data_IF_401700652900
#
_entry.id   IF_401700652900
#
_cell.length_a   1.000
_cell.length_b   1.000
_cell.length_c   1.000
_cell.angle_alpha   90.00
_cell.angle_beta   90.00
_cell.angle_gamma   90.00
#
_symmetry.space_group_name_H-M   'P 1'
#
loop_
_entity.id
_entity.type
_entity.pdbx_description
1 polymer ?
#
# COMPACT_ATOMS: atom_id res chain seq x y z
N UNK A 1 -1.23 -1.17 48.70
CA UNK A 1 -1.57 -0.36 46.82
C UNK A 1 -1.24 -1.09 46.51
N UNK A 2 -2.55 -1.67 45.77
CA UNK A 2 -2.49 -2.99 44.73
C UNK A 2 -2.30 -2.80 43.43
N UNK A 3 -1.00 -2.88 42.73
CA UNK A 3 -0.67 -3.10 41.29
C UNK A 3 -1.54 -3.44 40.71
N UNK A 4 -2.46 -3.06 39.94
CA UNK A 4 -3.40 -4.39 39.15
C UNK A 4 -2.83 -4.64 37.90
N UNK A 5 -2.05 -5.54 37.90
CA UNK A 5 -1.40 -6.39 36.33
C UNK A 5 -2.56 -6.45 35.38
N UNK A 6 -2.84 -5.43 34.41
CA UNK A 6 -3.35 -5.84 33.17
C UNK A 6 -3.01 -6.89 32.29
N UNK A 7 -3.65 -8.37 32.29
CA UNK A 7 -2.84 -9.56 31.62
C UNK A 7 -3.21 -8.84 30.31
N UNK A 8 -2.45 -9.59 29.03
CA UNK A 8 -2.71 -9.27 27.92
C UNK A 8 -3.47 -10.98 27.67
N UNK A 9 -3.62 -11.50 26.23
CA UNK A 9 -3.85 -13.00 26.32
C UNK A 9 -3.23 -13.77 26.44
N UNK A 10 -1.96 -13.50 26.23
CA UNK A 10 -0.69 -14.63 26.69
C UNK A 10 0.16 -14.26 27.40
N UNK A 11 0.57 -13.25 28.12
CA UNK A 11 1.04 -12.87 29.07
C UNK A 11 0.96 -12.08 30.21
N UNK A 12 1.12 -12.82 31.42
CA UNK A 12 1.08 -11.91 32.34
C UNK A 12 1.67 -10.47 33.24
N UNK A 13 1.90 -9.67 32.45
CA UNK A 13 2.95 -8.54 32.28
C UNK A 13 1.97 -7.31 32.52
N UNK A 14 2.96 -6.20 33.36
CA UNK A 14 2.15 -5.12 33.17
C UNK A 14 2.27 -4.19 31.52
N UNK A 15 0.93 -3.73 31.13
CA UNK A 15 0.93 -3.01 30.04
C UNK A 15 1.45 -1.81 29.72
N UNK A 16 2.02 -0.90 28.57
CA UNK A 16 3.15 0.06 28.59
C UNK A 16 1.45 1.21 28.23
N UNK A 17 2.30 2.47 28.62
CA UNK A 17 1.32 3.38 28.32
C UNK A 17 -0.19 3.54 27.25
N UNK A 18 0.20 2.44 26.32
CA UNK A 18 -0.30 2.56 24.76
C UNK A 18 -1.31 1.56 25.22
N UNK A 19 -1.16 0.72 26.32
CA UNK A 19 -2.38 -0.49 27.04
C UNK A 19 -1.51 -1.72 26.28
N UNK A 20 -0.54 -1.47 25.70
CA UNK A 20 -0.03 -3.14 25.06
C UNK A 20 1.38 -3.57 25.75
N UNK A 21 1.67 -5.23 25.78
CA UNK A 21 2.61 -5.70 25.81
C UNK A 21 3.98 -5.44 24.94
N UNK A 22 4.94 -5.33 25.57
CA UNK A 22 6.17 -4.50 24.75
C UNK A 22 6.77 -5.94 23.86
N UNK A 23 6.47 -7.15 24.58
CA UNK A 23 6.59 -8.59 23.43
C UNK A 23 5.90 -8.64 22.97
N UNK A 24 4.58 -8.47 22.79
CA UNK A 24 3.86 -8.92 22.17
C UNK A 24 4.00 -7.26 20.67
N UNK A 25 4.30 -6.11 21.52
CA UNK A 25 4.19 -5.22 20.70
C UNK A 25 5.78 -5.20 19.55
N UNK A 26 6.69 -6.21 19.62
CA UNK A 26 7.73 -6.66 18.84
C UNK A 26 7.13 -7.70 18.17
N UNK A 27 6.42 -8.38 18.26
CA UNK A 27 5.61 -9.26 17.55
C UNK A 27 4.56 -9.17 16.78
N UNK A 28 3.56 -8.09 16.77
CA UNK A 28 2.86 -7.35 16.00
C UNK A 28 3.74 -6.77 15.19
N UNK A 29 3.97 -6.57 13.58
CA UNK A 29 4.50 -5.85 13.05
C UNK A 29 4.28 -4.25 13.43
N UNK A 30 4.94 -3.79 14.78
CA UNK A 30 4.94 -2.32 14.37
C UNK A 30 5.84 -1.67 13.24
N UNK A 31 4.78 -0.91 12.86
CA UNK A 31 5.14 -0.15 11.10
C UNK A 31 6.54 -0.65 10.47
N UNK A 32 6.63 -1.66 10.02
CA UNK A 32 8.32 -1.68 9.24
C UNK A 32 7.88 -0.01 8.25
N UNK A 33 9.30 0.29 8.25
CA UNK A 33 9.19 1.69 7.48
C UNK A 33 8.36 1.54 5.69
N UNK A 34 7.51 2.33 6.18
CA UNK A 34 6.66 2.03 4.38
C UNK A 34 7.65 2.30 3.29
N UNK A 35 7.85 1.67 2.48
CA UNK A 35 8.59 1.58 1.20
C UNK A 35 8.13 1.76 -0.18
N UNK A 36 7.19 3.01 0.05
CA UNK A 36 6.02 3.69 -0.69
C UNK A 36 6.68 4.20 -1.69
N UNK A 37 6.90 4.20 -2.67
CA UNK A 37 7.78 4.92 -3.72
C UNK A 37 6.54 5.38 -4.42
N UNK A 38 6.11 6.87 -5.06
CA UNK A 38 5.19 7.68 -5.82
C UNK A 38 6.02 7.67 -6.70
N UNK A 39 5.72 7.32 -7.89
CA UNK A 39 5.44 7.93 -9.28
C UNK A 39 4.66 9.01 -9.81
N UNK A 40 5.40 10.02 -10.21
CA UNK A 40 4.37 11.31 -10.91
C UNK A 40 5.42 12.09 -11.60
N UNK A 41 5.04 13.06 -12.17
CA UNK A 41 5.56 14.47 -12.76
C UNK A 41 6.46 13.61 -14.45
N UNK A 42 5.55 12.68 -14.78
CA UNK A 42 6.31 12.23 -15.60
C UNK A 42 6.98 11.05 -15.77
N UNK A 43 7.31 10.74 -14.30
CA UNK A 43 8.99 9.16 -14.03
C UNK A 43 8.17 7.93 -14.61
N UNK A 44 7.83 8.01 -15.69
CA UNK A 44 7.42 6.95 -15.92
C UNK A 44 8.79 5.83 -16.69
N UNK A 45 9.51 5.76 -16.43
CA UNK A 45 11.02 5.39 -16.80
C UNK A 45 11.32 4.24 -14.95
N UNK A 46 10.79 5.30 -14.74
CA UNK A 46 11.28 4.84 -12.68
C UNK A 46 10.64 3.84 -12.43
N UNK A 47 9.29 4.66 -13.15
CA UNK A 47 8.03 3.32 -12.40
C UNK A 47 8.09 2.18 -13.42
N UNK A 48 8.49 2.18 -14.88
CA UNK A 48 8.55 0.91 -15.42
C UNK A 48 9.89 0.04 -15.07
N UNK A 49 10.81 0.98 -14.24
CA UNK A 49 11.81 -0.18 -13.38
C UNK A 49 11.18 -0.86 -12.35
N UNK A 50 10.65 -0.39 -11.51
CA UNK A 50 10.40 -0.64 -10.56
C UNK A 50 8.84 -1.86 -10.71
N UNK A 51 8.33 -1.91 -11.99
CA UNK A 51 7.34 -3.02 -11.62
C UNK A 51 8.17 -4.32 -12.35
N UNK A 52 8.94 -3.93 -12.91
CA UNK A 52 10.20 -5.01 -13.65
C UNK A 52 11.10 -5.77 -12.57
N UNK A 53 11.63 -4.73 -11.33
CA UNK A 53 12.13 -6.12 -10.04
C UNK A 53 11.16 -5.99 -9.26
N UNK A 54 10.27 -5.61 -9.40
CA UNK A 54 8.85 -5.48 -8.22
C UNK A 54 7.65 -7.13 -8.29
N UNK A 55 7.68 -7.72 -9.20
CA UNK A 55 6.46 -8.22 -10.10
C UNK A 55 5.54 -9.08 -8.51
N UNK A 56 5.99 -9.31 -8.04
CA UNK A 56 5.34 -9.89 -6.64
C UNK A 56 4.65 -8.37 -5.71
N UNK A 57 4.79 -7.38 -6.03
CA UNK A 57 4.31 -5.89 -5.47
C UNK A 57 3.32 -5.55 -5.89
N UNK A 58 2.83 -4.50 -5.14
CA UNK A 58 1.49 -3.93 -5.50
C UNK A 58 1.63 -2.20 -5.95
N UNK A 59 0.56 -2.05 -6.91
CA UNK A 59 0.51 -0.87 -7.67
C UNK A 59 -1.10 0.27 -7.37
N UNK A 60 -1.31 1.00 -6.41
CA UNK A 60 -2.38 1.95 -6.69
C UNK A 60 -1.94 2.81 -7.81
N UNK A 61 -3.11 2.83 -8.57
CA UNK A 61 -3.01 3.42 -10.15
C UNK A 61 -4.41 4.49 -9.03
N UNK A 62 -4.18 5.59 -9.61
CA UNK A 62 -4.71 6.91 -8.76
C UNK A 62 -4.32 8.35 -9.52
N UNK A 63 -5.85 8.72 -9.63
CA UNK A 63 -6.07 9.95 -10.26
C UNK A 63 -4.96 10.85 -9.72
N UNK A 64 -4.62 11.99 -10.20
CA UNK A 64 -3.54 12.88 -9.39
C UNK A 64 -4.31 14.02 -8.39
N UNK A 65 -5.49 14.33 -9.15
CA UNK A 65 -6.47 14.76 -7.80
C UNK A 65 -6.61 14.21 -6.32
N UNK A 66 -6.24 12.97 -6.48
CA UNK A 66 -6.25 11.80 -4.96
C UNK A 66 -8.07 11.65 -5.13
N UNK A 67 -8.82 11.49 -6.36
CA UNK A 67 -10.17 11.11 -6.08
C UNK A 67 -10.19 9.76 -5.93
N UNK A 68 -10.90 9.55 -5.11
CA UNK A 68 -11.10 7.77 -4.24
C UNK A 68 -12.01 7.01 -5.50
N UNK A 69 -12.50 8.05 -5.68
CA UNK A 69 -13.45 7.23 -7.29
C UNK A 69 -13.01 6.62 -8.40
N UNK A 70 -11.66 7.11 -8.42
CA UNK A 70 -10.27 7.03 -9.54
C UNK A 70 -9.55 6.47 -8.53
N UNK A 71 -9.38 5.47 -8.14
CA UNK A 71 -7.68 4.64 -7.92
C UNK A 71 -8.11 3.18 -7.43
N UNK A 72 -7.61 2.50 -8.59
CA UNK A 72 -7.57 0.89 -8.79
C UNK A 72 -6.13 0.58 -7.90
N UNK A 73 -6.46 -0.10 -7.31
CA UNK A 73 -5.12 -1.69 -6.52
C UNK A 73 -5.05 -2.72 -7.39
N UNK A 74 -4.09 -2.96 -8.08
CA UNK A 74 -3.12 -3.68 -9.58
C UNK A 74 -1.69 -4.89 -8.36
N UNK A 75 -1.99 -5.97 -8.46
CA UNK A 75 -0.32 -6.34 -8.96
C UNK A 75 0.31 -5.59 -9.34
N UNK A 76 1.79 -5.72 -9.49
CA UNK A 76 2.88 -4.76 -10.22
C UNK A 76 3.14 -6.04 -11.87
N UNK A 77 2.84 -7.39 -11.50
CA UNK A 77 2.52 -7.72 -12.54
C UNK A 77 1.34 -8.09 -13.59
N UNK A 78 0.32 -7.02 -13.51
CA UNK A 78 -0.91 -6.67 -13.94
C UNK A 78 -0.35 -6.54 -15.48
N UNK A 79 -0.82 -7.11 -16.39
CA UNK A 79 -0.33 -6.73 -17.98
C UNK A 79 -0.69 -5.00 -18.13
N UNK A 80 -2.17 -4.79 -17.57
CA UNK A 80 -2.85 -3.60 -17.60
C UNK A 80 -2.16 -2.32 -17.47
N UNK A 81 -0.84 -2.45 -15.83
CA UNK A 81 0.04 -1.66 -15.94
C UNK A 81 1.58 -2.11 -15.93
N UNK A 82 1.89 -2.92 -16.64
CA UNK A 82 3.16 -3.89 -17.08
C UNK A 82 3.36 -3.68 -18.52
N UNK A 83 2.39 -4.00 -19.35
CA UNK A 83 2.66 -3.99 -20.85
C UNK A 83 2.44 -2.88 -21.41
N UNK A 84 1.48 -2.21 -22.48
CA UNK A 84 1.11 -1.43 -22.78
C UNK A 84 -0.12 -0.33 -22.51
N UNK A 85 0.31 1.08 -22.15
CA UNK A 85 -0.72 1.66 -21.72
C UNK A 85 -2.12 1.86 -22.37
N UNK A 86 -2.77 2.00 -21.68
CA UNK A 86 -4.41 1.92 -22.22
C UNK A 86 -5.22 3.26 -23.28
N UNK A 87 -3.67 4.24 -22.67
CA UNK A 87 -4.31 5.63 -22.50
C UNK A 87 -2.67 6.44 -23.13
N UNK A 88 -2.31 7.32 -23.90
CA UNK A 88 -1.09 7.59 -24.58
C UNK A 88 -0.20 6.23 -24.45
N UNK A 89 1.10 7.09 -24.43
CA UNK A 89 2.15 6.39 -24.42
C UNK A 89 2.99 6.02 -22.78
N UNK A 90 2.78 6.71 -22.13
CA UNK A 90 2.64 6.38 -20.83
C UNK A 90 2.21 5.87 -19.64
N UNK A 91 2.81 5.40 -18.56
CA UNK A 91 1.47 4.99 -17.05
C UNK A 91 1.70 6.23 -16.15
N UNK A 92 2.33 6.82 -16.03
CA UNK A 92 3.06 7.92 -15.67
C UNK A 92 2.83 9.65 -16.13
N UNK A 93 1.85 9.77 -16.31
CA UNK A 93 1.33 11.33 -17.24
C UNK A 93 1.29 11.71 -16.18
N UNK A 94 0.47 12.88 -16.91
CA UNK A 94 0.08 14.19 -16.45
C UNK A 94 -1.65 13.87 -15.34
N UNK A 95 -2.00 13.00 -16.25
CA UNK A 95 -3.58 12.76 -15.10
C UNK A 95 -3.54 11.65 -14.31
N UNK A 96 -2.52 10.97 -13.58
CA UNK A 96 -2.16 9.78 -13.05
C UNK A 96 -0.76 9.83 -12.56
N UNK A 97 -1.04 8.85 -11.14
CA UNK A 97 0.45 8.97 -10.50
C UNK A 97 0.37 6.83 -10.22
N UNK A 98 1.32 6.73 -9.94
CA UNK A 98 1.49 5.52 -9.59
C UNK A 98 1.95 5.10 -7.89
N UNK A 99 0.98 4.89 -6.99
CA UNK A 99 1.93 4.52 -5.59
C UNK A 99 2.25 3.12 -6.01
N UNK A 100 3.57 2.57 -5.54
CA UNK A 100 4.03 1.34 -5.39
C UNK A 100 4.17 1.19 -4.26
N UNK A 101 3.91 -0.12 -3.55
CA UNK A 101 4.68 -1.07 -2.53
C UNK A 101 4.80 -2.41 -2.76
N UNK A 102 6.09 -3.31 -1.80
CA UNK A 102 5.92 -4.64 -1.71
C UNK A 102 4.86 -5.22 -0.89
N UNK A 103 3.75 -4.76 0.11
CA UNK A 103 2.96 -4.92 0.96
C UNK A 103 1.33 -4.21 0.98
N UNK A 104 0.87 -4.86 0.39
CA UNK A 104 -1.04 -4.15 0.09
C UNK A 104 -0.70 -3.26 1.70
N UNK A 105 -0.61 -3.20 2.71
CA UNK A 105 -1.09 -2.61 3.86
C UNK A 105 -0.46 -1.22 4.12
N UNK A 106 0.63 -1.36 3.18
CA UNK A 106 1.66 -0.03 2.97
C UNK A 106 1.04 0.88 2.29
N UNK A 107 0.42 0.33 1.03
CA UNK A 107 -0.56 1.14 0.16
C UNK A 107 -1.55 1.71 1.01
N UNK A 108 -2.77 0.57 1.91
CA UNK A 108 -3.50 1.25 2.29
C UNK A 108 -3.28 2.32 3.33
N UNK A 109 -2.34 2.26 4.48
CA UNK A 109 -2.06 3.36 5.08
C UNK A 109 -1.41 4.46 4.55
N UNK A 110 -0.84 4.58 2.89
CA UNK A 110 -0.27 5.74 2.49
C UNK A 110 -1.61 6.21 2.01
N UNK A 111 -2.90 5.76 1.28
CA UNK A 111 -3.76 6.25 1.07
C UNK A 111 -4.92 7.36 2.40
N UNK A 112 -4.63 6.50 3.35
CA UNK A 112 -5.53 6.72 4.84
C UNK A 112 -4.41 8.12 5.03
N UNK A 113 -2.96 8.04 5.02
CA UNK A 113 -2.47 9.46 5.51
C UNK A 113 -2.39 10.78 4.64
N UNK A 114 -2.97 10.06 3.36
CA UNK A 114 -2.67 11.61 1.82
C UNK A 114 -4.66 11.77 1.43
N UNK A 115 -6.02 11.37 2.48
CA UNK A 115 -6.88 11.43 2.42
C UNK A 115 -7.36 11.31 1.06
N UNK A 116 -7.04 10.13 0.76
CA UNK A 116 -7.87 9.20 -0.95
C UNK A 116 -8.89 8.69 -0.33
N UNK A 117 -9.06 8.03 0.78
CA UNK A 117 -10.26 6.99 1.53
C UNK A 117 -9.91 6.02 1.43
N UNK A 118 -10.56 4.99 2.17
CA UNK A 118 -10.24 3.53 2.34
C UNK A 118 -10.83 2.85 1.20
N UNK A 119 -11.83 3.32 0.57
CA UNK A 119 -13.28 2.22 -0.55
C UNK A 119 -11.93 1.92 -2.19
N UNK A 120 -10.79 1.76 -1.89
CA UNK A 120 -9.62 1.19 -2.66
C UNK A 120 -10.37 -0.15 -3.47
N UNK A 121 -10.96 -0.12 -4.92
CA UNK A 121 -11.50 -0.81 -5.65
C UNK A 121 -10.12 -1.81 -6.16
N UNK A 122 -10.37 -3.05 -6.42
CA UNK A 122 -9.57 -3.80 -6.95
C UNK A 122 -9.45 -3.85 -8.24
N UNK A 123 -8.27 -4.33 -9.25
CA UNK A 123 -8.66 -4.47 -10.64
C UNK A 123 -9.54 -6.08 -10.84
N UNK A 124 -9.95 -6.23 -11.62
CA UNK A 124 -11.14 -6.75 -11.71
C UNK A 124 -10.41 -7.94 -12.82
N UNK A 125 -9.34 -7.46 -13.28
CA UNK A 125 -8.64 -8.97 -14.49
C UNK A 125 -8.37 -9.92 -13.48
N UNK A 126 -9.04 -11.07 -14.29
CA UNK A 126 -8.29 -12.89 -14.07
C UNK A 126 -6.72 -12.80 -14.01
N UNK A 127 -6.02 -12.17 -14.58
CA UNK A 127 -4.85 -12.03 -14.43
C UNK A 127 -3.87 -11.10 -13.50
N UNK A 128 -4.95 -10.62 -12.67
CA UNK A 128 -4.37 -9.66 -11.59
C UNK A 128 -4.64 -10.18 -10.28
N UNK A 129 -5.88 -10.46 -10.16
CA UNK A 129 -5.94 -10.87 -8.97
C UNK A 129 -6.76 -12.55 -8.38
N UNK A 130 -7.16 -13.05 -9.61
CA UNK A 130 -7.71 -14.48 -9.97
C UNK A 130 -9.33 -14.33 -9.42
N UNK A 131 -10.05 -13.24 -9.49
CA UNK A 131 -11.18 -13.31 -9.45
C UNK A 131 -12.37 -13.54 -10.99
#
# INVERSE_FOLDING_TARGET
MVTERRRCSWHDIELNAAGMCDECSQVMPVAQPSTVVVFKDGNDQGYREWVRLHKGGYVLNIERTLNANNVILHQASCPSINGEPARGDVFVGDSYIKVCASRKPELEQWADENAVGTDIKWCQLTSCFGF
#
